data_IF_753050658558
#
_entry.id   IF_753050658558
#
_cell.length_a   1.000
_cell.length_b   1.000
_cell.length_c   1.000
_cell.angle_alpha   90.00
_cell.angle_beta   90.00
_cell.angle_gamma   90.00
#
_symmetry.space_group_name_H-M   'P 1'
#
loop_
_entity.id
_entity.type
_entity.pdbx_description
1 polymer ?
#
# COMPACT_ATOMS: atom_id res chain seq x y z
N UNK A 1 -17.87 -34.95 -49.59
CA UNK A 1 -18.02 -34.87 -47.85
C UNK A 1 -16.89 -34.41 -47.05
N UNK A 2 -17.22 -33.15 -46.80
CA UNK A 2 -16.20 -32.43 -46.24
C UNK A 2 -15.68 -33.26 -44.74
N UNK A 3 -14.03 -33.87 -44.65
CA UNK A 3 -14.20 -34.55 -43.45
C UNK A 3 -14.03 -33.35 -42.34
N UNK A 4 -15.04 -33.53 -41.42
CA UNK A 4 -15.52 -32.90 -39.93
C UNK A 4 -13.86 -33.68 -38.98
N UNK A 5 -13.12 -32.50 -39.10
CA UNK A 5 -12.00 -32.41 -38.23
C UNK A 5 -12.87 -32.18 -36.82
N UNK A 6 -13.38 -33.32 -35.82
CA UNK A 6 -13.03 -33.11 -34.38
C UNK A 6 -11.94 -32.56 -33.54
N UNK A 7 -11.86 -31.38 -33.01
CA UNK A 7 -11.17 -31.11 -32.54
C UNK A 7 -11.21 -31.55 -31.67
N UNK A 8 -10.34 -32.61 -31.00
CA UNK A 8 -10.23 -33.21 -29.52
C UNK A 8 -8.75 -32.58 -29.21
N UNK A 9 -9.03 -31.89 -27.80
CA UNK A 9 -8.42 -31.27 -27.45
C UNK A 9 -7.56 -32.34 -26.07
N UNK A 10 -5.75 -32.65 -26.98
CA UNK A 10 -5.32 -33.20 -25.76
C UNK A 10 -5.41 -32.78 -24.48
N UNK A 11 -6.52 -33.84 -23.44
CA UNK A 11 -5.59 -32.81 -22.08
C UNK A 11 -4.76 -33.43 -21.43
N UNK A 12 -4.01 -32.80 -20.65
CA UNK A 12 -3.09 -33.84 -19.76
C UNK A 12 -3.43 -33.86 -18.26
N UNK A 13 -3.72 -34.95 -17.51
CA UNK A 13 -4.25 -34.93 -16.21
C UNK A 13 -2.97 -35.14 -15.07
N UNK A 14 -3.29 -34.52 -14.35
CA UNK A 14 -2.35 -34.81 -13.04
C UNK A 14 -2.40 -35.84 -12.13
N UNK A 15 -2.23 -37.09 -12.32
CA UNK A 15 -2.32 -38.15 -11.50
C UNK A 15 -2.34 -37.93 -10.01
N UNK A 16 -1.48 -36.91 -9.24
CA UNK A 16 -1.49 -36.36 -7.89
C UNK A 16 -3.02 -35.50 -7.51
N UNK A 17 -3.79 -35.31 -8.18
CA UNK A 17 -5.07 -34.46 -7.58
C UNK A 17 -5.77 -33.62 -9.07
N UNK A 18 -6.25 -35.17 -9.61
CA UNK A 18 -7.01 -34.82 -11.09
C UNK A 18 -7.29 -33.74 -11.62
N UNK A 19 -6.73 -32.52 -11.58
CA UNK A 19 -6.70 -31.50 -12.37
C UNK A 19 -6.19 -31.91 -14.30
N UNK A 20 -6.85 -31.43 -15.00
CA UNK A 20 -6.32 -31.47 -16.19
C UNK A 20 -6.04 -30.14 -16.90
N UNK A 21 -5.16 -30.30 -17.66
CA UNK A 21 -4.42 -29.16 -18.27
C UNK A 21 -4.05 -29.17 -20.03
N UNK A 22 -4.34 -28.16 -20.67
CA UNK A 22 -4.69 -28.29 -22.35
C UNK A 22 -2.90 -28.27 -22.70
N UNK A 23 -1.98 -27.90 -22.02
CA UNK A 23 -0.84 -28.14 -22.55
C UNK A 23 0.20 -28.62 -21.61
N UNK A 24 0.92 -29.88 -21.66
CA UNK A 24 1.96 -30.58 -20.99
C UNK A 24 3.11 -29.34 -20.09
N UNK A 25 3.71 -28.46 -20.85
CA UNK A 25 3.69 -27.08 -19.57
C UNK A 25 3.02 -26.53 -18.63
N UNK A 26 1.82 -26.95 -18.89
CA UNK A 26 0.42 -26.63 -18.01
C UNK A 26 0.64 -27.30 -16.41
N UNK A 27 0.70 -28.62 -16.89
CA UNK A 27 1.17 -29.83 -16.12
C UNK A 27 2.15 -29.84 -15.43
N UNK A 28 3.29 -29.56 -15.81
CA UNK A 28 4.42 -29.34 -15.28
C UNK A 28 4.85 -28.29 -14.38
N UNK A 29 4.33 -26.83 -14.66
CA UNK A 29 4.59 -25.91 -13.60
C UNK A 29 3.13 -26.55 -12.70
N UNK A 30 2.23 -26.69 -12.68
CA UNK A 30 1.61 -27.10 -11.82
C UNK A 30 1.66 -28.44 -10.65
N UNK A 31 2.53 -29.19 -10.78
CA UNK A 31 3.39 -30.43 -10.71
C UNK A 31 4.55 -29.70 -9.66
N UNK A 32 5.20 -28.82 -10.24
CA UNK A 32 6.49 -28.06 -9.46
C UNK A 32 5.93 -26.98 -8.57
N UNK A 33 4.50 -26.62 -8.55
CA UNK A 33 4.11 -25.71 -7.93
C UNK A 33 3.09 -26.28 -6.44
N UNK A 34 2.26 -27.07 -6.77
CA UNK A 34 1.84 -27.73 -6.04
C UNK A 34 2.02 -29.46 -5.59
N UNK A 35 3.05 -30.20 -5.96
CA UNK A 35 3.52 -31.58 -5.69
C UNK A 35 5.03 -31.48 -5.46
N UNK A 36 6.02 -30.75 -5.10
CA UNK A 36 7.07 -30.58 -4.87
C UNK A 36 7.07 -30.34 -3.73
N UNK A 37 7.92 -30.95 -2.67
CA UNK A 37 8.47 -30.72 -1.30
C UNK A 37 9.53 -30.12 -1.43
N UNK A 38 9.96 -29.01 -1.20
CA UNK A 38 10.95 -28.32 -1.30
C UNK A 38 11.82 -28.63 -0.43
N UNK A 39 12.94 -28.83 -1.10
CA UNK A 39 14.74 -29.42 -0.62
C UNK A 39 15.23 -28.26 -0.73
N UNK A 40 15.33 -27.11 -0.15
CA UNK A 40 16.33 -26.12 -0.05
C UNK A 40 18.00 -26.45 0.23
N UNK A 41 18.54 -26.74 -0.52
CA UNK A 41 20.22 -25.82 -0.15
C UNK A 41 20.34 -24.76 0.10
N UNK A 42 21.26 -24.24 0.98
CA UNK A 42 21.72 -22.67 0.81
C UNK A 42 22.40 -22.11 -0.46
N UNK A 43 22.76 -20.94 -0.96
CA UNK A 43 23.28 -20.53 -2.23
C UNK A 43 24.72 -20.13 -1.19
N UNK A 44 25.76 -19.93 -1.90
CA UNK A 44 27.01 -19.34 -0.82
C UNK A 44 27.02 -17.96 -1.81
N UNK A 45 28.13 -16.74 -0.81
CA UNK A 45 27.78 -15.68 -0.45
C UNK A 45 29.15 -15.31 -1.33
N UNK A 46 28.58 -13.95 -2.42
CA UNK A 46 29.32 -13.45 -3.05
C UNK A 46 30.95 -12.35 -2.27
N UNK A 47 31.73 -12.57 -3.39
CA UNK A 47 33.37 -12.24 -2.82
C UNK A 47 33.59 -10.65 -3.42
N UNK A 48 33.51 -9.88 -2.07
CA UNK A 48 33.83 -8.62 -2.42
C UNK A 48 35.28 -7.99 -2.76
N UNK A 49 35.81 -7.66 -3.29
CA UNK A 49 37.53 -7.84 -3.42
C UNK A 49 37.31 -6.02 -3.27
N UNK A 50 37.32 -4.65 -2.29
CA UNK A 50 37.92 -3.74 -2.76
C UNK A 50 38.65 -3.25 -1.48
N UNK A 51 39.57 -2.52 -1.05
CA UNK A 51 40.54 -2.07 -0.62
C UNK A 51 40.14 -0.96 0.31
N UNK A 52 40.81 -1.37 2.11
CA UNK A 52 40.89 -0.20 3.06
C UNK A 52 41.28 0.74 2.57
N UNK A 53 41.59 2.00 3.17
CA UNK A 53 40.93 2.81 4.16
C UNK A 53 41.95 3.87 4.52
N UNK A 54 41.16 4.82 4.98
CA UNK A 54 42.24 5.71 5.85
C UNK A 54 41.39 6.76 7.27
N UNK A 55 41.39 6.28 8.32
CA UNK A 55 40.75 7.17 9.38
C UNK A 55 41.68 8.72 9.75
N UNK A 56 40.67 9.43 10.13
CA UNK A 56 40.89 9.91 11.16
C UNK A 56 39.84 10.19 12.42
N UNK A 57 40.22 9.98 13.40
CA UNK A 57 39.88 10.44 14.93
C UNK A 57 39.85 12.33 15.31
N UNK A 58 39.09 12.40 15.68
CA UNK A 58 39.13 13.19 16.70
C UNK A 58 37.88 13.80 17.36
N UNK A 59 37.76 14.05 18.63
CA UNK A 59 37.15 15.27 19.32
C UNK A 59 35.26 15.29 19.68
N UNK A 60 35.25 14.48 21.30
CA UNK A 60 34.03 14.12 21.83
C UNK A 60 33.83 15.50 22.17
N UNK A 61 32.37 16.75 22.51
CA UNK A 61 31.79 17.06 23.69
C UNK A 61 30.58 16.98 24.14
N UNK A 62 29.98 16.14 24.71
CA UNK A 62 29.01 15.75 25.29
C UNK A 62 27.93 16.90 25.86
N UNK A 63 26.45 15.94 25.12
CA UNK A 63 25.28 16.58 25.85
C UNK A 63 23.96 15.67 26.21
N UNK A 64 23.40 15.61 26.54
CA UNK A 64 22.58 14.41 27.20
C UNK A 64 21.23 14.56 26.71
N UNK A 65 20.72 13.54 26.62
CA UNK A 65 19.48 13.09 25.44
C UNK A 65 18.99 13.05 23.93
N UNK A 66 20.01 12.13 23.55
CA UNK A 66 19.29 11.66 22.42
C UNK A 66 19.62 10.36 22.04
N UNK A 67 19.53 9.46 22.14
CA UNK A 67 19.25 7.68 22.31
C UNK A 67 18.38 7.44 21.53
N UNK A 68 17.98 7.46 20.44
CA UNK A 68 17.40 7.04 18.85
C UNK A 68 18.56 6.48 18.49
N UNK A 69 19.42 5.12 18.73
CA UNK A 69 20.21 4.49 17.65
C UNK A 69 19.61 3.85 16.58
N UNK A 70 20.00 4.51 15.47
CA UNK A 70 19.56 4.06 14.44
C UNK A 70 20.95 3.03 14.38
N UNK A 71 20.33 1.47 14.41
CA UNK A 71 20.93 0.24 14.60
C UNK A 71 21.86 -0.14 12.68
N UNK A 72 23.31 0.35 13.04
CA UNK A 72 23.91 -0.36 11.94
C UNK A 72 23.42 -1.21 10.99
N UNK A 73 23.97 -1.23 9.86
CA UNK A 73 23.42 -2.15 8.86
C UNK A 73 24.66 -3.31 8.59
N UNK A 74 25.14 -4.06 9.61
CA UNK A 74 26.21 -4.87 9.87
C UNK A 74 26.32 -5.81 10.95
N UNK A 75 25.34 -5.93 11.76
CA UNK A 75 24.77 -6.96 12.69
C UNK A 75 24.12 -8.10 12.22
N UNK A 76 24.53 -9.66 12.19
CA UNK A 76 23.38 -10.39 12.90
C UNK A 76 21.88 -10.21 12.98
N UNK A 77 21.31 -10.30 12.37
CA UNK A 77 19.82 -10.46 13.50
C UNK A 77 19.60 -10.63 14.73
N UNK A 78 19.66 -9.67 15.90
CA UNK A 78 19.58 -10.48 17.24
C UNK A 78 18.25 -11.42 17.12
N UNK A 79 18.73 -12.29 17.81
CA UNK A 79 17.44 -13.84 18.24
C UNK A 79 16.78 -13.20 18.84
N UNK A 80 15.46 -12.66 18.47
CA UNK A 80 14.24 -12.94 19.86
C UNK A 80 13.96 -14.08 20.79
N UNK A 81 14.00 -13.77 21.92
CA UNK A 81 14.54 -15.28 23.13
C UNK A 81 12.55 -14.98 23.39
N UNK A 82 12.32 -13.69 23.94
CA UNK A 82 11.25 -13.22 24.81
C UNK A 82 10.30 -11.90 24.28
N UNK A 83 9.35 -12.46 23.95
CA UNK A 83 8.25 -11.80 23.19
C UNK A 83 7.07 -11.08 24.43
N UNK A 84 6.77 -9.45 24.36
CA UNK A 84 6.16 -9.43 25.72
C UNK A 84 4.74 -8.55 24.80
N UNK A 85 3.85 -8.99 24.57
CA UNK A 85 2.33 -8.19 24.26
C UNK A 85 1.91 -7.11 25.30
N UNK A 86 1.72 -6.38 24.53
CA UNK A 86 0.66 -4.86 25.23
C UNK A 86 -0.42 -5.80 25.60
N UNK A 87 -0.35 -5.41 27.34
CA UNK A 87 -1.83 -6.14 27.91
C UNK A 87 -2.62 -5.85 28.06
N UNK A 88 -2.98 -4.04 27.49
CA UNK A 88 -4.77 -3.88 27.33
C UNK A 88 -5.02 -3.86 25.89
N UNK A 89 -4.29 -3.33 24.74
CA UNK A 89 -4.52 -3.09 23.59
C UNK A 89 -3.96 -4.17 22.90
N UNK A 90 -4.32 -5.19 23.19
CA UNK A 90 -4.24 -6.79 22.51
C UNK A 90 -5.35 -7.25 21.52
N UNK A 91 -5.86 -6.93 20.69
CA UNK A 91 -6.25 -6.79 19.46
C UNK A 91 -7.10 -8.06 19.95
N UNK A 92 -8.04 -7.91 20.65
CA UNK A 92 -9.72 -8.86 21.11
C UNK A 92 -10.28 -9.13 19.50
N UNK A 93 -10.54 -10.38 19.44
CA UNK A 93 -11.20 -11.19 18.71
C UNK A 93 -12.32 -10.63 18.73
N UNK A 94 -13.32 -10.50 17.60
CA UNK A 94 -14.83 -10.24 17.35
C UNK A 94 -15.38 -11.06 16.45
N UNK A 95 -16.86 -11.15 16.54
CA UNK A 95 -18.15 -12.33 15.60
C UNK A 95 -17.71 -10.43 14.87
N UNK A 96 -18.38 -10.97 13.74
CA UNK A 96 -18.78 -9.88 12.75
C UNK A 96 -20.12 -8.77 13.38
N UNK A 97 -20.68 -9.09 14.82
CA UNK A 97 -21.46 -7.97 14.98
C UNK A 97 -20.83 -7.42 16.34
N UNK A 98 -19.10 -7.79 16.32
CA UNK A 98 -18.45 -7.06 17.01
C UNK A 98 -18.39 -7.19 18.86
N UNK A 99 -19.15 -8.29 18.94
CA UNK A 99 -19.19 -9.09 20.05
C UNK A 99 -17.93 -9.66 20.58
N UNK A 100 -16.98 -9.86 21.32
CA UNK A 100 -15.47 -10.41 21.99
C UNK A 100 -15.85 -12.19 21.99
N UNK A 101 -14.92 -12.64 20.87
CA UNK A 101 -14.71 -13.99 20.93
C UNK A 101 -13.69 -14.94 21.54
N UNK A 102 -13.42 -15.55 22.28
CA UNK A 102 -11.93 -16.57 22.42
C UNK A 102 -11.23 -16.51 21.51
N UNK A 103 -10.16 -16.52 21.93
CA UNK A 103 -8.68 -15.99 20.95
C UNK A 103 -8.33 -17.35 19.87
N UNK A 104 -8.97 -18.53 20.72
CA UNK A 104 -8.83 -19.34 19.45
C UNK A 104 -10.07 -19.81 18.63
N UNK A 105 -10.75 -18.97 18.15
CA UNK A 105 -12.08 -19.12 17.75
C UNK A 105 -11.58 -18.88 16.28
N UNK A 106 -11.79 -20.02 15.23
CA UNK A 106 -11.96 -20.41 13.83
C UNK A 106 -12.16 -18.84 13.62
N UNK A 107 -11.29 -18.67 12.18
CA UNK A 107 -11.74 -17.50 11.46
C UNK A 107 -12.80 -17.59 10.92
N UNK A 108 -14.12 -16.49 10.92
CA UNK A 108 -15.22 -16.83 10.25
C UNK A 108 -14.96 -16.56 8.51
N UNK A 109 -15.38 -17.70 7.84
CA UNK A 109 -15.21 -18.11 6.94
C UNK A 109 -15.79 -16.61 6.01
N UNK A 110 -14.95 -16.16 4.68
CA UNK A 110 -14.83 -15.34 4.02
C UNK A 110 -16.74 -15.58 3.17
N UNK A 111 -17.61 -14.04 3.49
CA UNK A 111 -18.85 -14.53 2.52
C UNK A 111 -18.37 -14.43 1.26
N UNK A 112 -17.42 -15.08 0.09
CA UNK A 112 -17.18 -15.45 -0.71
C UNK A 112 -18.12 -16.51 -1.43
N UNK A 113 -18.80 -16.08 -2.47
CA UNK A 113 -19.43 -17.05 -3.27
C UNK A 113 -18.07 -18.02 -4.23
N UNK A 114 -17.69 -18.90 -4.16
CA UNK A 114 -16.70 -19.31 -4.32
C UNK A 114 -16.24 -19.17 -6.55
N UNK A 115 -17.43 -18.41 -7.08
CA UNK A 115 -17.51 -18.08 -8.06
C UNK A 115 -17.69 -16.94 -8.44
N UNK A 116 -17.18 -16.16 -8.10
CA UNK A 116 -18.10 -14.60 -8.07
C UNK A 116 -16.93 -13.81 -9.22
N UNK A 117 -17.06 -14.09 -10.45
CA UNK A 117 -16.83 -13.20 -11.61
C UNK A 117 -17.07 -12.07 -11.98
N UNK A 118 -17.95 -11.46 -10.97
CA UNK A 118 -18.69 -10.06 -11.28
C UNK A 118 -17.72 -8.71 -11.25
N UNK A 119 -17.69 -8.33 -12.09
CA UNK A 119 -19.01 -7.48 -12.74
C UNK A 119 -19.21 -8.48 -14.09
N UNK A 120 -18.09 -9.28 -14.33
CA UNK A 120 -17.71 -10.28 -15.88
C UNK A 120 -18.75 -11.00 -15.48
N UNK A 121 -19.70 -11.48 -16.52
CA UNK A 121 -20.69 -12.67 -16.80
C UNK A 121 -20.37 -13.99 -16.67
N UNK A 122 -18.91 -14.31 -17.07
CA UNK A 122 -18.20 -15.41 -16.81
C UNK A 122 -16.41 -15.46 -16.41
N UNK A 123 -16.30 -16.62 -16.29
CA UNK A 123 -14.72 -16.51 -16.42
C UNK A 123 -14.09 -16.14 -17.67
N UNK A 124 -14.54 -16.70 -18.41
CA UNK A 124 -14.06 -16.10 -19.96
C UNK A 124 -14.26 -14.91 -20.15
N UNK A 125 -15.34 -14.76 -20.27
CA UNK A 125 -15.45 -12.58 -20.25
C UNK A 125 -14.12 -11.95 -19.23
N UNK A 126 -13.97 -12.00 -18.09
CA UNK A 126 -12.83 -12.04 -17.49
C UNK A 126 -11.80 -12.46 -18.42
N UNK A 127 -11.01 -13.33 -18.43
CA UNK A 127 -9.95 -13.88 -19.09
C UNK A 127 -9.78 -13.13 -20.72
N UNK A 128 -11.22 -13.00 -21.14
CA UNK A 128 -10.64 -12.06 -22.41
C UNK A 128 -10.49 -11.20 -22.24
N UNK A 129 -11.40 -10.09 -20.83
CA UNK A 129 -10.59 -8.72 -20.82
C UNK A 129 -9.34 -8.84 -20.43
N UNK A 130 -8.86 -9.45 -19.56
CA UNK A 130 -7.89 -9.84 -19.55
C UNK A 130 -6.68 -9.33 -20.58
N UNK A 131 -6.57 -10.32 -21.02
CA UNK A 131 -5.78 -10.54 -22.45
C UNK A 131 -6.05 -9.21 -23.13
N UNK A 132 -6.84 -8.64 -24.15
CA UNK A 132 -7.06 -7.66 -24.69
C UNK A 132 -6.98 -6.78 -24.06
N UNK A 133 -7.01 -6.41 -22.70
CA UNK A 133 -6.70 -4.95 -22.45
C UNK A 133 -5.46 -4.76 -21.76
N UNK A 134 -5.13 -6.03 -20.82
CA UNK A 134 -3.72 -5.44 -20.18
C UNK A 134 -2.68 -6.78 -21.12
N UNK A 135 -2.88 -7.79 -21.84
CA UNK A 135 -1.56 -8.51 -22.33
C UNK A 135 -1.36 -7.88 -23.66
N UNK A 136 -2.75 -7.88 -24.17
CA UNK A 136 -2.10 -7.41 -25.73
C UNK A 136 -2.35 -5.47 -26.00
N UNK A 137 -2.86 -5.40 -25.18
CA UNK A 137 -2.83 -3.73 -24.90
C UNK A 137 -4.23 -3.40 -26.54
N UNK A 138 -4.85 -4.16 -27.19
CA UNK A 138 -5.40 -4.51 -28.54
C UNK A 138 -6.27 -3.04 -28.20
N UNK A 139 -6.04 -2.39 -30.05
CA UNK A 139 -6.57 -0.69 -30.25
C UNK A 139 -8.09 -1.55 -30.43
N UNK A 140 -9.03 -0.41 -29.60
CA UNK A 140 -10.15 -0.19 -29.99
C UNK A 140 -11.17 -0.81 -31.10
N UNK A 141 -10.55 -0.55 -32.30
CA UNK A 141 -10.92 -0.77 -33.74
C UNK A 141 -11.34 -2.38 -33.87
N UNK A 142 -9.63 -2.81 -33.16
CA UNK A 142 -9.57 -4.37 -33.67
C UNK A 142 -10.51 -5.15 -32.52
N UNK A 143 -10.56 -4.44 -31.43
CA UNK A 143 -11.36 -5.37 -30.35
C UNK A 143 -12.85 -5.49 -30.88
N UNK A 144 -13.47 -4.26 -31.01
CA UNK A 144 -15.09 -4.30 -32.01
C UNK A 144 -15.04 -5.17 -32.97
N UNK A 145 -13.75 -5.02 -34.06
CA UNK A 145 -13.87 -6.50 -35.23
C UNK A 145 -13.51 -7.69 -34.53
N UNK A 146 -13.07 -8.01 -33.36
CA UNK A 146 -13.05 -9.33 -33.26
C UNK A 146 -14.61 -9.76 -32.59
N UNK A 147 -14.94 -8.83 -31.65
CA UNK A 147 -16.48 -9.26 -31.12
C UNK A 147 -17.42 -9.30 -32.25
N UNK A 148 -17.70 -8.16 -33.76
CA UNK A 148 -17.81 -9.05 -34.75
C UNK A 148 -18.23 -9.91 -35.20
N UNK A 149 -16.91 -10.67 -35.21
CA UNK A 149 -16.51 -11.68 -35.74
C UNK A 149 -17.52 -13.01 -35.14
N UNK A 150 -17.16 -12.70 -33.70
CA UNK A 150 -17.72 -13.69 -32.93
C UNK A 150 -18.88 -13.74 -32.54
N UNK A 151 -19.52 -12.32 -32.75
CA UNK A 151 -20.92 -12.70 -32.85
C UNK A 151 -21.62 -13.32 -34.00
N UNK A 152 -21.08 -12.92 -34.89
CA UNK A 152 -21.39 -13.79 -36.68
C UNK A 152 -20.85 -15.60 -36.11
N UNK A 153 -19.77 -15.79 -35.45
CA UNK A 153 -19.89 -17.09 -35.46
C UNK A 153 -21.02 -17.75 -34.51
N UNK A 154 -21.51 -16.90 -33.45
CA UNK A 154 -22.22 -17.17 -32.65
C UNK A 154 -23.97 -17.21 -32.68
N UNK A 155 -24.34 -16.29 -33.93
CA UNK A 155 -25.75 -16.15 -34.33
C UNK A 155 -26.23 -17.60 -35.29
N UNK A 156 -25.72 -18.18 -35.51
CA UNK A 156 -26.28 -20.19 -36.03
C UNK A 156 -26.60 -20.66 -34.88
N UNK A 157 -25.64 -20.50 -33.48
CA UNK A 157 -25.93 -21.35 -32.68
C UNK A 157 -26.76 -20.37 -31.65
N UNK A 158 -27.39 -19.30 -31.70
CA UNK A 158 -28.33 -18.38 -30.66
C UNK A 158 -27.91 -17.77 -29.50
N UNK A 159 -26.12 -17.93 -29.65
CA UNK A 159 -24.99 -17.26 -28.83
C UNK A 159 -24.83 -16.51 -28.71
N UNK A 160 -24.41 -15.67 -27.62
CA UNK A 160 -23.94 -14.02 -27.62
C UNK A 160 -22.10 -14.06 -27.30
N UNK A 161 -21.99 -12.98 -27.45
CA UNK A 161 -20.39 -13.07 -27.04
C UNK A 161 -20.34 -12.72 -25.72
N UNK A 162 -18.96 -12.52 -25.56
CA UNK A 162 -18.77 -12.10 -23.65
C UNK A 162 -18.82 -10.68 -23.54
N UNK A 163 -18.63 -9.89 -24.70
CA UNK A 163 -18.85 -8.76 -24.43
C UNK A 163 -19.55 -7.59 -25.98
N UNK A 164 -20.68 -6.91 -25.98
CA UNK A 164 -21.09 -6.83 -27.15
C UNK A 164 -20.26 -5.56 -28.05
N UNK A 165 -19.51 -4.90 -27.07
CA UNK A 165 -18.61 -4.12 -28.10
C UNK A 165 -17.60 -3.70 -26.81
N UNK A 166 -16.29 -3.05 -27.65
CA UNK A 166 -14.96 -2.20 -26.53
C UNK A 166 -15.30 -1.44 -25.37
N UNK A 167 -16.85 -1.02 -26.15
CA UNK A 167 -17.25 -0.07 -24.88
C UNK A 167 -17.57 -0.57 -23.90
N UNK A 168 -18.68 -1.75 -23.92
CA UNK A 168 -18.91 -2.74 -22.78
C UNK A 168 -18.24 -3.31 -21.93
N UNK A 169 -17.02 -3.91 -22.99
CA UNK A 169 -15.49 -4.33 -22.12
C UNK A 169 -15.20 -3.78 -21.31
N UNK A 170 -14.94 -2.19 -21.87
CA UNK A 170 -14.70 -1.35 -20.95
C UNK A 170 -15.31 -0.73 -19.42
N UNK A 171 -16.06 -0.46 -19.85
CA UNK A 171 -17.30 0.00 -18.84
C UNK A 171 -17.21 -1.39 -18.01
N UNK A 172 -17.39 -2.54 -18.31
CA UNK A 172 -17.56 -4.28 -17.41
C UNK A 172 -16.07 -3.93 -16.42
N UNK A 173 -14.82 -3.51 -17.26
CA UNK A 173 -13.34 -3.08 -16.38
C UNK A 173 -13.67 -2.04 -15.46
N UNK A 174 -14.05 -0.73 -15.70
CA UNK A 174 -14.43 0.01 -14.82
C UNK A 174 -15.45 -0.29 -14.26
N UNK A 175 -16.76 -0.91 -14.11
CA UNK A 175 -17.25 -1.33 -12.71
C UNK A 175 -16.78 -2.30 -11.99
N UNK A 176 -15.60 -2.83 -11.99
CA UNK A 176 -14.75 -3.65 -11.07
C UNK A 176 -14.68 -2.92 -10.15
N UNK A 177 -15.58 -3.69 -8.64
CA UNK A 177 -15.67 -3.52 -7.33
C UNK A 177 -14.70 -3.58 -6.51
N UNK A 178 -14.14 -4.72 -7.14
CA UNK A 178 -12.97 -5.69 -6.21
C UNK A 178 -11.02 -5.07 -7.26
N UNK A 179 -10.66 -3.87 -6.44
CA UNK A 179 -9.85 -3.06 -7.20
C UNK A 179 -9.09 -1.85 -5.96
N UNK A 180 -8.61 -0.95 -6.29
CA UNK A 180 -7.98 0.12 -6.60
C UNK A 180 -8.85 1.04 -5.85
N UNK A 181 -8.33 1.76 -4.41
CA UNK A 181 -9.20 3.10 -4.08
C UNK A 181 -9.06 4.33 -4.99
N UNK A 182 -10.48 4.41 -5.50
CA UNK A 182 -10.51 5.23 -6.81
C UNK A 182 -9.57 7.17 -6.63
N UNK A 183 -8.93 7.59 -7.73
CA UNK A 183 -8.37 8.62 -7.65
C UNK A 183 -9.24 9.95 -7.40
N UNK A 184 -9.19 10.84 -6.77
CA UNK A 184 -9.82 11.81 -6.38
C UNK A 184 -9.07 13.07 -6.68
N UNK A 185 -9.71 14.17 -6.84
CA UNK A 185 -8.92 15.36 -7.20
C UNK A 185 -9.47 16.25 -6.57
N UNK A 186 -8.98 17.92 -5.70
CA UNK A 186 -9.46 18.75 -5.32
C UNK A 186 -8.17 20.12 -5.55
N UNK A 187 -8.46 20.86 -5.50
CA UNK A 187 -8.07 22.46 -6.04
C UNK A 187 -7.61 23.30 -4.53
N UNK A 188 -6.55 24.10 -4.30
CA UNK A 188 -6.17 24.89 -3.47
C UNK A 188 -5.78 26.03 -4.07
N UNK A 189 -5.85 27.10 -3.71
CA UNK A 189 -5.99 28.73 -4.67
C UNK A 189 -5.18 29.45 -3.54
N UNK A 190 -4.62 30.02 -3.21
CA UNK A 190 -4.01 31.51 -2.59
C UNK A 190 -5.37 32.37 -2.38
N UNK A 191 -5.31 32.41 -0.41
CA UNK A 191 -6.76 33.22 -0.27
C UNK A 191 -5.87 34.76 0.52
N UNK A 192 -4.99 34.95 0.16
CA UNK A 192 -4.14 35.97 0.89
C UNK A 192 -4.51 37.27 0.15
N UNK A 193 -3.81 38.33 0.43
CA UNK A 193 -4.02 39.49 0.10
C UNK A 193 -2.97 39.58 -1.44
N UNK A 194 -4.15 40.34 -2.37
CA UNK A 194 -3.15 40.74 -3.60
C UNK A 194 -2.99 42.13 -3.51
N UNK A 195 -1.63 42.16 -4.29
CA UNK A 195 -1.00 43.33 -4.15
C UNK A 195 -1.78 44.14 -5.41
N UNK A 196 -1.65 45.58 -4.89
CA UNK A 196 -2.29 46.82 -6.10
C UNK A 196 -1.22 46.36 -7.08
N UNK A 197 -1.47 45.97 -8.56
CA UNK A 197 -0.82 46.25 -9.41
C UNK A 197 -0.22 44.77 -10.34
N UNK A 198 1.06 44.41 -10.79
CA UNK A 198 1.30 43.25 -11.30
C UNK A 198 1.20 42.17 -10.43
N UNK A 199 0.10 41.33 -10.11
CA UNK A 199 -0.29 40.35 -9.38
C UNK A 199 0.58 38.93 -9.64
N UNK A 200 1.30 38.00 -9.23
CA UNK A 200 2.49 37.18 -9.06
C UNK A 200 1.29 36.00 -9.66
N UNK A 201 1.77 35.40 -10.93
CA UNK A 201 0.85 34.08 -11.29
C UNK A 201 0.75 33.08 -10.45
N UNK A 202 1.53 32.96 -9.67
CA UNK A 202 1.27 32.15 -8.38
C UNK A 202 -0.01 32.33 -7.39
N UNK A 203 -0.09 33.95 -7.11
CA UNK A 203 -1.32 33.93 -6.24
C UNK A 203 -2.20 33.97 -6.87
N UNK A 204 -2.51 34.07 -8.59
CA UNK A 204 -3.79 33.54 -9.58
C UNK A 204 -4.00 32.02 -10.19
N UNK A 205 -3.49 31.15 -9.44
CA UNK A 205 -2.73 29.92 -9.84
C UNK A 205 -3.92 28.91 -9.25
N UNK A 206 -4.42 27.91 -9.66
CA UNK A 206 -4.91 27.45 -9.14
C UNK A 206 -3.95 25.51 -8.95
N UNK A 207 -4.07 25.18 -8.27
CA UNK A 207 -3.48 23.89 -7.60
C UNK A 207 -3.78 22.77 -7.34
N UNK A 208 -3.88 21.93 -8.50
CA UNK A 208 -4.68 20.56 -8.09
C UNK A 208 -4.06 19.22 -7.73
N UNK A 209 -4.66 18.79 -6.43
CA UNK A 209 -4.02 17.63 -6.10
C UNK A 209 -4.80 16.29 -6.42
N UNK A 210 -3.89 15.31 -6.80
CA UNK A 210 -4.54 13.96 -6.82
C UNK A 210 -4.44 13.04 -5.56
N UNK A 211 -5.65 12.69 -5.17
CA UNK A 211 -5.44 11.79 -3.72
C UNK A 211 -6.72 10.49 -4.18
N UNK A 212 -6.06 9.55 -3.06
CA UNK A 212 -6.49 8.46 -2.92
C UNK A 212 -6.94 8.39 -1.41
N UNK A 213 -8.67 8.11 -1.18
CA UNK A 213 -8.95 8.22 0.06
C UNK A 213 -7.90 7.19 1.08
N UNK A 214 -7.36 7.92 1.99
CA UNK A 214 -6.13 6.89 3.02
C UNK A 214 -7.68 5.76 3.92
N UNK A 215 -8.25 6.04 4.42
CA UNK A 215 -9.10 5.38 5.28
C UNK A 215 -9.60 4.51 4.36
N UNK A 216 -10.39 4.45 2.77
CA UNK A 216 -10.29 3.22 2.10
C UNK A 216 -9.58 2.43 1.77
N UNK A 217 -7.83 2.59 1.78
CA UNK A 217 -6.86 2.49 1.29
C UNK A 217 -6.24 1.66 2.93
N UNK A 218 -6.83 2.24 3.47
CA UNK A 218 -6.18 1.45 5.13
C UNK A 218 -7.14 0.25 5.27
N UNK A 219 -8.62 0.14 4.84
CA UNK A 219 -9.48 -0.71 5.15
C UNK A 219 -9.32 -1.92 3.81
N UNK A 220 -8.81 -1.12 2.92
CA UNK A 220 -8.49 -2.28 1.53
C UNK A 220 -7.07 -3.18 2.06
N UNK A 221 -5.95 -2.70 2.47
CA UNK A 221 -4.92 -3.38 3.37
C UNK A 221 -5.04 -4.40 4.38
N UNK A 222 -5.91 -3.78 5.26
CA UNK A 222 -6.74 -4.91 6.36
C UNK A 222 -7.15 -6.00 5.77
N UNK A 223 -8.06 -5.72 4.66
CA UNK A 223 -9.27 -6.71 4.48
C UNK A 223 -8.28 -7.42 3.30
N UNK A 224 -6.85 -7.52 3.19
CA UNK A 224 -6.52 -8.31 1.92
C UNK A 224 -5.36 -9.58 2.86
N UNK A 225 -6.24 -11.02 2.41
CA UNK A 225 -5.15 -12.51 3.11
C UNK A 225 -4.04 -12.23 2.40
N UNK A 226 -3.60 -11.59 1.45
CA UNK A 226 -2.35 -11.73 1.29
C UNK A 226 -1.29 -11.35 1.88
N UNK A 227 -1.72 -10.65 3.12
CA UNK A 227 -1.11 -10.03 4.45
C UNK A 227 -0.51 -10.98 5.51
N UNK A 228 -1.48 -11.90 5.01
CA UNK A 228 -2.11 -13.04 6.75
C UNK A 228 -1.01 -13.55 7.43
N UNK A 229 0.54 -13.84 6.80
CA UNK A 229 1.50 -14.71 7.02
C UNK A 229 2.60 -13.48 7.51
N UNK A 230 1.77 -12.09 7.25
CA UNK A 230 2.91 -10.89 7.62
C UNK A 230 2.28 -9.82 7.99
N UNK A 231 1.02 -10.23 8.92
CA UNK A 231 0.33 -9.21 9.82
C UNK A 231 0.59 -9.04 11.24
N UNK A 232 0.71 -8.33 12.03
CA UNK A 232 1.24 -7.93 13.27
C UNK A 232 -0.15 -7.31 14.83
N UNK A 233 -0.96 -7.60 14.78
CA UNK A 233 -1.91 -7.07 15.12
C UNK A 233 -2.17 -6.42 16.44
N UNK A 234 -0.61 -6.89 17.06
CA UNK A 234 -0.33 -6.52 18.85
C UNK A 234 0.77 -5.43 18.90
N UNK A 235 0.62 -4.43 19.61
CA UNK A 235 1.90 -3.69 19.90
C UNK A 235 2.81 -4.64 20.75
N UNK A 236 4.09 -4.71 20.79
CA UNK A 236 5.03 -6.19 21.31
C UNK A 236 6.39 -4.95 21.76
N UNK A 237 6.86 -5.71 22.47
CA UNK A 237 8.22 -5.95 23.00
C UNK A 237 9.44 -7.16 22.92
N UNK A 238 10.13 -6.87 21.97
CA UNK A 238 11.09 -8.28 21.81
C UNK A 238 12.24 -8.05 22.02
N UNK A 239 12.62 -8.82 22.59
CA UNK A 239 14.02 -9.31 23.99
C UNK A 239 15.43 -10.46 23.43
N UNK A 240 16.03 -10.11 23.28
CA UNK A 240 17.01 -10.80 23.24
C UNK A 240 17.60 -11.91 24.74
N UNK A 241 18.35 -12.75 24.40
CA UNK A 241 18.91 -13.54 25.53
C UNK A 241 19.33 -13.10 27.04
N UNK A 242 19.87 -11.62 26.61
CA UNK A 242 20.68 -10.48 27.49
C UNK A 242 19.48 -9.99 28.45
N UNK A 243 18.23 -9.85 27.74
CA UNK A 243 17.36 -9.44 27.80
C UNK A 243 17.34 -7.36 27.09
N UNK A 244 18.09 -7.32 26.33
CA UNK A 244 18.37 -6.24 25.25
C UNK A 244 17.04 -6.34 24.03
N UNK A 245 16.39 -5.22 24.48
CA UNK A 245 15.06 -4.52 22.79
C UNK A 245 16.30 -5.13 21.57
N UNK A 246 15.12 -5.53 21.29
CA UNK A 246 15.41 -6.26 19.87
C UNK A 246 14.05 -5.45 18.87
N UNK A 247 14.62 -4.84 17.79
CA UNK A 247 13.44 -4.11 17.32
C UNK A 247 13.50 -4.60 15.63
N UNK A 248 12.02 -5.69 15.12
CA UNK A 248 12.35 -6.11 13.70
C UNK A 248 11.40 -6.09 13.35
N UNK A 249 10.14 -4.98 13.25
CA UNK A 249 9.26 -4.69 13.06
C UNK A 249 8.40 -3.26 13.68
N UNK A 250 6.95 -2.53 12.85
CA UNK A 250 6.75 -1.12 13.34
C UNK A 250 6.50 -1.49 14.53
N UNK A 251 5.38 -2.75 14.51
CA UNK A 251 4.85 -3.21 15.67
C UNK A 251 5.67 -3.26 17.55
N UNK A 252 7.11 -3.80 16.78
CA UNK A 252 7.98 -3.87 18.04
C UNK A 252 8.87 -2.61 18.54
N UNK A 253 8.48 -1.90 17.66
CA UNK A 253 8.87 -0.25 18.22
C UNK A 253 8.92 0.36 19.25
N UNK A 254 9.24 1.76 19.82
CA UNK A 254 8.69 2.20 20.88
C UNK A 254 7.48 3.63 20.48
N UNK A 255 7.62 3.38 19.54
CA UNK A 255 6.37 4.49 19.30
C UNK A 255 5.03 3.82 19.50
N UNK A 256 5.00 2.04 19.08
CA UNK A 256 3.45 2.06 19.23
C UNK A 256 3.09 1.11 20.30
N UNK A 257 4.25 0.99 21.19
CA UNK A 257 3.77 0.45 22.11
C UNK A 257 3.91 1.48 23.08
N UNK A 258 4.24 3.41 23.46
CA UNK A 258 3.20 4.50 23.50
C UNK A 258 2.06 5.20 23.45
N UNK A 259 2.08 4.85 22.14
CA UNK A 259 0.92 4.70 21.39
C UNK A 259 -0.56 4.20 21.73
N UNK A 260 -0.11 3.06 21.65
CA UNK A 260 -0.89 1.71 22.65
C UNK A 260 -1.02 2.30 24.42
N UNK A 261 -0.09 2.93 25.11
CA UNK A 261 -0.35 2.99 26.52
C UNK A 261 -1.38 4.26 26.21
N UNK A 262 -1.25 5.40 25.72
CA UNK A 262 -1.74 6.54 25.49
C UNK A 262 -3.24 6.28 25.30
N UNK A 263 -3.68 5.66 23.92
CA UNK A 263 -5.13 5.05 24.04
C UNK A 263 -5.76 3.89 24.97
N UNK A 264 -4.80 3.42 25.73
CA UNK A 264 -5.39 2.78 26.88
C UNK A 264 -6.03 3.33 27.76
N UNK A 265 -5.39 4.77 28.13
CA UNK A 265 -6.26 5.39 29.63
C UNK A 265 -7.96 5.51 28.93
N UNK A 266 -8.20 5.44 28.16
CA UNK A 266 -9.87 5.35 27.95
C UNK A 266 -10.23 4.04 27.75
N UNK A 267 -11.42 4.13 28.72
CA UNK A 267 -11.59 2.16 28.96
C UNK A 267 -12.58 2.27 27.62
N UNK A 268 -12.88 2.90 26.49
CA UNK A 268 -14.02 2.59 25.70
C UNK A 268 -12.83 1.86 24.42
N UNK A 269 -11.34 2.13 24.54
CA UNK A 269 -10.38 1.48 23.65
C UNK A 269 -10.03 0.31 24.31
N UNK A 270 -10.06 -0.53 25.30
CA UNK A 270 -9.95 -1.80 25.83
C UNK A 270 -10.33 -2.71 24.89
N UNK A 271 -8.76 -3.51 24.36
CA UNK A 271 -9.01 -4.13 23.29
C UNK A 271 -8.86 -4.41 22.34
N UNK A 272 -8.70 -2.70 21.89
CA UNK A 272 -8.84 -2.68 20.37
C UNK A 272 -7.26 -3.06 20.00
N UNK A 273 -7.42 -2.87 18.77
CA UNK A 273 -6.17 -3.21 18.01
C UNK A 273 -5.98 -1.66 17.17
N UNK A 274 -4.39 -1.62 17.44
CA UNK A 274 -3.91 0.04 16.92
C UNK A 274 -3.72 -0.27 15.65
N UNK A 275 -3.80 0.26 14.61
CA UNK A 275 -3.27 0.81 12.91
C UNK A 275 -2.41 1.52 13.11
N UNK A 276 -1.07 1.37 12.62
CA UNK A 276 -0.66 3.05 12.59
C UNK A 276 -1.15 3.04 11.22
N UNK A 277 -0.79 4.54 11.24
CA UNK A 277 -0.79 4.72 9.24
C UNK A 277 0.63 5.57 8.75
N UNK A 278 1.42 4.73 8.55
CA UNK A 278 2.86 5.29 8.13
C UNK A 278 2.70 6.06 6.98
N UNK A 279 3.29 7.19 6.67
CA UNK A 279 3.17 8.36 5.48
C UNK A 279 4.63 8.67 5.13
N UNK A 280 4.93 8.99 3.99
CA UNK A 280 6.62 9.23 3.29
C UNK A 280 6.39 10.13 2.09
N UNK A 281 6.68 11.16 2.00
CA UNK A 281 6.80 11.80 0.34
C UNK A 281 8.28 12.11 0.20
N UNK A 282 8.03 11.98 -1.35
CA UNK A 282 9.98 11.99 -2.16
C UNK A 282 9.73 13.18 -2.98
N UNK A 283 9.59 14.40 -2.99
CA UNK A 283 9.84 14.89 -4.21
C UNK A 283 10.77 14.21 -5.50
N UNK A 284 10.48 14.24 -6.63
CA UNK A 284 11.16 13.72 -7.24
C UNK A 284 10.89 14.66 -8.42
N UNK A 285 12.33 15.31 -9.29
CA UNK A 285 12.30 15.86 -10.37
C UNK A 285 12.35 14.46 -11.74
N UNK A 286 11.35 14.48 -12.61
CA UNK A 286 11.15 13.50 -13.56
C UNK A 286 11.24 13.55 -14.93
N UNK A 287 11.34 15.28 -15.52
CA UNK A 287 11.92 15.55 -16.66
C UNK A 287 12.22 17.03 -16.24
N UNK A 288 14.02 16.50 -16.82
CA UNK A 288 14.97 18.09 -16.88
C UNK A 288 14.56 19.04 -18.10
N UNK A 289 14.44 18.25 -19.09
CA UNK A 289 14.86 18.72 -21.02
C UNK A 289 13.46 19.29 -21.46
N UNK A 290 12.21 19.01 -20.82
CA UNK A 290 11.03 19.47 -21.30
C UNK A 290 10.22 20.29 -20.39
N UNK A 291 10.92 20.91 -19.42
CA UNK A 291 9.62 21.84 -18.67
C UNK A 291 9.87 21.52 -17.25
N UNK A 292 11.26 21.29 -16.37
CA UNK A 292 11.34 21.13 -15.08
C UNK A 292 9.92 20.80 -14.17
N UNK A 293 9.55 19.28 -14.52
CA UNK A 293 8.57 18.39 -14.00
C UNK A 293 8.72 17.75 -13.12
N UNK A 294 8.09 18.86 -11.80
CA UNK A 294 8.36 17.25 -10.61
C UNK A 294 7.12 16.81 -10.05
N UNK A 295 7.24 15.43 -9.82
CA UNK A 295 6.10 15.31 -8.84
C UNK A 295 6.70 14.79 -7.59
N UNK A 296 5.45 15.22 -6.59
CA UNK A 296 5.96 14.68 -5.47
C UNK A 296 4.76 14.10 -4.45
N UNK A 297 5.18 12.76 -4.67
CA UNK A 297 4.26 11.46 -4.60
C UNK A 297 4.39 11.45 -2.87
N UNK A 298 3.08 11.53 -2.60
CA UNK A 298 3.41 10.68 -0.77
C UNK A 298 2.80 9.96 -1.16
N UNK A 299 3.06 8.75 -0.20
CA UNK A 299 3.00 7.59 0.07
C UNK A 299 2.42 7.49 1.49
N UNK A 300 1.39 6.16 1.69
CA UNK A 300 1.01 5.36 2.99
C UNK A 300 1.47 3.63 3.06
N UNK A 301 1.77 3.27 4.00
CA UNK A 301 1.73 2.17 4.34
C UNK A 301 1.38 1.73 6.06
N UNK A 302 0.50 0.51 5.95
CA UNK A 302 0.49 0.51 7.95
C UNK A 302 1.19 0.24 8.51
N UNK A 303 1.46 0.42 9.81
CA UNK A 303 2.72 -0.25 10.39
C UNK A 303 1.86 -1.58 10.95
N UNK A 304 1.19 -2.23 11.20
CA UNK A 304 0.75 -3.57 11.56
C UNK A 304 1.30 -4.63 10.50
N UNK A 305 1.55 -4.42 9.29
CA UNK A 305 2.37 -5.27 8.33
C UNK A 305 4.08 -5.16 8.62
N UNK A 306 4.32 -6.12 8.58
CA UNK A 306 5.89 -6.72 8.89
C UNK A 306 6.94 -6.10 8.28
N UNK A 307 7.99 -5.86 8.07
CA UNK A 307 8.95 -5.81 7.40
C UNK A 307 9.21 -6.22 6.23
N UNK A 308 9.15 -7.53 6.40
CA UNK A 308 9.20 -8.45 5.36
C UNK A 308 8.14 -8.16 4.05
N UNK A 309 6.94 -8.09 4.66
CA UNK A 309 6.23 -7.45 3.15
C UNK A 309 6.26 -6.32 2.85
N UNK A 310 6.56 -5.14 3.78
CA UNK A 310 6.83 -4.13 3.04
C UNK A 310 8.17 -4.00 2.32
N UNK A 311 8.85 -5.22 2.26
CA UNK A 311 10.07 -5.21 1.26
C UNK A 311 9.94 -5.74 0.46
N UNK A 312 8.30 -7.14 0.35
CA UNK A 312 8.25 -7.43 -1.09
C UNK A 312 7.32 -6.25 -1.27
N UNK A 313 7.19 -6.63 -2.71
CA UNK A 313 6.61 -5.76 -4.26
C UNK A 313 4.93 -6.43 -3.91
N UNK A 314 4.68 -6.18 -2.64
CA UNK A 314 3.27 -6.82 -2.81
C UNK A 314 2.23 -5.31 -2.28
N UNK A 315 2.37 -4.81 -2.87
CA UNK A 315 1.71 -3.41 -2.56
C UNK A 315 1.42 -3.16 -1.05
N UNK A 316 2.22 -3.21 0.03
CA UNK A 316 2.51 -2.80 1.60
C UNK A 316 2.71 -1.24 1.67
N UNK A 317 2.63 -0.89 0.79
CA UNK A 317 3.38 0.94 0.57
C UNK A 317 2.85 1.46 -1.00
N UNK A 318 1.58 2.09 -1.21
CA UNK A 318 1.26 2.69 -2.02
C UNK A 318 1.12 4.18 -2.20
N UNK A 319 1.15 4.51 -3.08
CA UNK A 319 1.17 5.87 -3.38
C UNK A 319 -0.11 6.87 -3.36
N UNK A 320 -0.32 7.95 -2.38
CA UNK A 320 -1.90 8.38 -2.05
C UNK A 320 -2.36 8.96 -1.90
N UNK A 321 -1.18 10.07 -2.79
CA UNK A 321 -1.17 11.83 -3.24
C UNK A 321 -0.41 11.81 -4.34
N UNK A 322 -0.49 12.91 -5.39
CA UNK A 322 0.19 13.88 -5.96
C UNK A 322 0.15 15.09 -5.35
N UNK A 323 0.90 15.42 -4.77
CA UNK A 323 0.70 17.16 -4.14
C UNK A 323 1.16 17.61 -4.90
N UNK A 324 0.96 19.14 -4.89
CA UNK A 324 0.89 20.56 -6.13
C UNK A 324 2.45 20.84 -5.69
N UNK A 325 2.96 21.21 -6.67
CA UNK A 325 4.27 21.90 -6.49
C UNK A 325 4.07 23.14 -6.91
N UNK A 326 4.15 24.53 -6.17
CA UNK A 326 3.98 25.69 -6.97
C UNK A 326 5.16 25.84 -7.42
N UNK A 327 5.51 26.28 -8.78
CA UNK A 327 6.48 26.98 -9.54
C UNK A 327 6.26 28.33 -9.66
N UNK A 328 7.27 29.29 -9.54
CA UNK A 328 7.22 30.65 -9.62
C UNK A 328 8.85 31.03 -9.99
N UNK A 329 8.98 32.31 -10.33
CA UNK A 329 10.13 32.63 -11.33
C UNK A 329 11.27 33.39 -9.69
N UNK A 330 12.54 32.84 -9.62
CA UNK A 330 13.57 32.79 -8.76
C UNK A 330 13.48 34.34 -7.82
N UNK A 331 12.75 35.14 -8.58
CA UNK A 331 12.40 36.71 -7.69
C UNK A 331 11.67 36.18 -6.01
N UNK A 332 10.79 35.38 -6.40
CA UNK A 332 9.77 35.23 -5.13
C UNK A 332 10.26 33.83 -4.35
N UNK A 333 11.70 33.27 -4.59
CA UNK A 333 12.54 32.43 -4.09
C UNK A 333 12.74 32.73 -2.40
N UNK A 334 12.93 33.57 -2.30
CA UNK A 334 13.20 34.72 -0.75
C UNK A 334 11.80 35.91 -0.45
N UNK A 335 10.76 35.52 -1.35
CA UNK A 335 9.53 36.04 -0.63
C UNK A 335 8.74 35.50 0.34
N UNK A 336 8.94 36.21 1.71
CA UNK A 336 7.88 35.89 3.00
C UNK A 336 6.59 34.93 2.49
N UNK A 337 5.85 35.55 1.68
CA UNK A 337 4.39 35.10 1.73
C UNK A 337 4.54 34.02 0.60
N UNK A 338 5.42 34.05 -0.36
CA UNK A 338 5.51 32.72 -1.08
C UNK A 338 5.85 31.62 -0.29
N UNK A 339 6.76 31.87 0.03
CA UNK A 339 7.20 30.79 1.33
C UNK A 339 6.27 30.24 2.02
N UNK A 340 5.74 31.15 2.97
CA UNK A 340 4.43 30.94 3.70
C UNK A 340 3.44 30.31 2.97
N UNK A 341 2.83 30.73 1.66
CA UNK A 341 2.07 30.05 0.88
C UNK A 341 2.41 28.78 0.79
N UNK A 342 3.20 28.37 0.61
CA UNK A 342 4.41 26.60 -0.56
C UNK A 342 4.07 26.01 1.25
N UNK A 343 4.11 26.67 2.52
CA UNK A 343 3.84 25.68 3.74
C UNK A 343 2.22 25.30 3.77
N UNK A 344 1.68 26.55 3.30
CA UNK A 344 0.15 26.26 4.15
C UNK A 344 -0.35 25.51 2.94
N UNK A 345 0.07 25.25 1.36
CA UNK A 345 -0.45 24.62 0.58
C UNK A 345 0.19 23.17 0.66
N UNK A 346 1.12 22.68 1.32
CA UNK A 346 1.59 21.50 1.89
C UNK A 346 0.61 20.80 3.11
N UNK A 347 0.36 21.72 4.22
CA UNK A 347 -0.28 21.42 5.37
C UNK A 347 -1.57 21.16 4.88
N UNK A 348 -2.31 22.31 4.32
CA UNK A 348 -3.22 21.59 4.37
C UNK A 348 -3.76 21.13 3.26
N UNK A 349 -3.10 20.34 2.31
CA UNK A 349 -3.08 19.60 0.94
C UNK A 349 -3.58 18.04 1.87
N UNK A 350 -2.33 17.77 3.17
CA UNK A 350 -2.08 16.52 4.28
C UNK A 350 -3.51 16.82 5.01
N UNK A 351 -3.93 17.92 5.52
CA UNK A 351 -5.09 17.83 6.11
C UNK A 351 -6.21 17.09 5.45
N UNK A 352 -6.93 18.02 4.58
CA UNK A 352 -7.65 17.70 3.10
C UNK A 352 -7.78 15.99 3.49
N UNK A 353 -6.48 15.67 2.81
CA UNK A 353 -6.35 14.26 2.36
C UNK A 353 -6.74 13.04 3.91
N UNK A 354 -6.14 13.76 4.70
CA UNK A 354 -6.05 12.89 6.32
C UNK A 354 -7.65 12.74 6.55
N UNK A 355 -8.42 13.80 6.13
CA UNK A 355 -9.74 14.26 7.21
C UNK A 355 -10.47 12.71 7.74
N UNK A 356 -10.49 12.07 6.27
CA UNK A 356 -11.10 10.94 6.48
C UNK A 356 -10.78 9.99 7.54
N UNK A 357 -9.82 9.50 8.28
CA UNK A 357 -9.49 8.99 9.04
C UNK A 357 -9.90 9.78 10.35
N UNK A 358 -9.74 10.54 10.58
CA UNK A 358 -10.32 11.59 12.08
C UNK A 358 -11.49 10.79 12.93
N UNK A 359 -12.24 9.94 12.10
CA UNK A 359 -13.98 9.56 12.74
C UNK A 359 -12.89 7.88 13.14
N UNK A 360 -12.22 7.49 12.47
CA UNK A 360 -11.53 5.91 12.95
C UNK A 360 -10.34 6.04 14.11
N UNK A 361 -9.98 7.35 13.87
CA UNK A 361 -8.91 8.20 15.31
C UNK A 361 -9.81 7.74 16.42
N UNK A 362 -10.56 8.04 16.70
CA UNK A 362 -11.46 8.59 17.64
C UNK A 362 -12.39 7.53 17.94
N UNK A 363 -13.25 6.64 17.27
CA UNK A 363 -14.22 5.55 17.26
C UNK A 363 -13.55 4.65 16.61
N UNK A 364 -13.48 3.26 17.50
CA UNK A 364 -13.44 2.30 17.23
C UNK A 364 -13.66 1.31 16.05
N UNK A 365 -13.57 1.00 14.91
CA UNK A 365 -14.13 0.64 13.93
C UNK A 365 -14.16 -1.27 13.94
N UNK A 366 -15.59 -1.91 13.79
CA UNK A 366 -15.34 -3.08 13.75
C UNK A 366 -14.62 -3.45 11.93
N UNK A 367 -13.73 -3.85 11.94
CA UNK A 367 -12.79 -4.39 10.57
C UNK A 367 -12.14 -5.96 10.25
N UNK A 368 -12.40 -6.46 9.29
CA UNK A 368 -12.04 -7.81 9.31
C UNK A 368 -10.25 -7.36 8.69
N UNK A 369 -9.70 -8.43 9.56
CA UNK A 369 -8.06 -8.02 9.58
C UNK A 369 -7.70 -9.38 8.41
N UNK A 370 -6.43 -9.33 7.82
CA UNK A 370 -6.18 -10.17 6.74
C UNK A 370 -5.93 -11.76 7.23
N UNK A 371 -6.17 -12.37 8.77
CA UNK A 371 -5.59 -13.45 9.38
C UNK A 371 -7.58 -13.72 9.23
N UNK A 372 -8.62 -13.42 9.01
CA UNK A 372 -9.82 -13.37 8.66
C UNK A 372 -10.91 -13.08 10.28
N UNK A 373 -10.04 -13.08 11.05
CA UNK A 373 -10.72 -12.55 12.40
C UNK A 373 -11.53 -10.91 12.15
N UNK A 374 -12.74 -10.49 12.96
CA UNK A 374 -12.92 -9.32 13.05
C UNK A 374 -11.96 -8.99 14.21
N UNK A 375 -11.68 -7.69 14.20
CA UNK A 375 -11.24 -6.84 15.41
C UNK A 375 -12.13 -5.47 15.69
N UNK A 376 -12.29 -4.65 16.34
CA UNK A 376 -12.35 -3.04 16.84
C UNK A 376 -10.82 -2.79 16.23
N UNK A 377 -10.97 -1.47 16.01
CA UNK A 377 -9.26 -1.31 15.00
C UNK A 377 -9.54 0.71 15.48
N UNK A 378 -8.54 1.03 15.83
CA UNK A 378 -8.46 2.62 15.70
C UNK A 378 -7.05 3.19 15.04
N UNK A 379 -7.06 3.42 13.89
CA UNK A 379 -6.44 4.71 12.96
C UNK A 379 -5.30 5.10 14.11
N UNK A 380 -4.26 5.77 13.72
CA UNK A 380 -3.03 6.48 14.37
C UNK A 380 -2.79 6.79 13.05
N UNK A 381 -2.28 8.39 13.38
CA UNK A 381 -1.25 8.54 12.26
C UNK A 381 -0.02 8.53 13.03
N UNK A 382 0.81 7.71 12.41
CA UNK A 382 2.39 6.91 12.48
C UNK A 382 3.45 8.17 11.86
N UNK A 383 4.38 7.77 12.00
CA UNK A 383 5.32 8.32 11.88
C UNK A 383 6.01 8.44 10.02
N UNK A 384 6.16 9.81 10.08
CA UNK A 384 6.22 10.47 8.64
C UNK A 384 7.75 10.38 7.95
N UNK A 385 7.99 9.72 7.37
CA UNK A 385 9.47 9.33 6.49
C UNK A 385 9.77 10.27 5.40
N UNK A 386 11.04 10.87 5.73
CA UNK A 386 11.40 12.16 4.98
C UNK A 386 12.69 12.34 5.11
N UNK A 387 13.16 12.81 4.18
CA UNK A 387 14.64 13.54 4.39
C UNK A 387 14.77 14.90 4.60
N UNK A 388 15.58 15.40 4.89
CA UNK A 388 16.10 16.68 5.30
C UNK A 388 15.47 17.85 5.37
N UNK A 389 15.29 18.21 3.86
CA UNK A 389 14.23 19.32 3.24
C UNK A 389 12.56 19.49 3.75
N UNK A 390 12.53 17.55 3.62
CA UNK A 390 11.01 17.53 3.80
C UNK A 390 10.52 17.88 5.01
N UNK A 391 11.27 17.14 6.33
CA UNK A 391 11.49 17.01 7.59
C UNK A 391 11.02 18.61 8.24
N UNK A 392 12.28 19.79 7.45
CA UNK A 392 12.06 20.62 7.37
C UNK A 392 10.70 21.29 7.26
N UNK A 393 10.30 21.11 5.82
CA UNK A 393 8.77 21.38 5.73
C UNK A 393 7.78 21.31 6.42
N UNK A 394 7.42 19.82 6.61
CA UNK A 394 6.98 19.29 7.93
C UNK A 394 6.67 20.09 9.40
N UNK A 395 8.22 20.08 9.58
CA UNK A 395 8.17 20.55 10.82
C UNK A 395 7.76 22.36 10.94
N UNK A 396 7.98 22.36 10.00
CA UNK A 396 8.36 24.56 9.81
C UNK A 396 8.91 24.93 10.92
N UNK A 397 10.18 24.15 10.67
CA UNK A 397 11.58 24.65 11.05
C UNK A 397 12.27 25.86 10.10
N UNK A 398 13.24 26.16 10.60
CA UNK A 398 14.26 26.93 9.37
C UNK A 398 15.02 25.96 9.16
N UNK A 399 16.09 25.84 7.70
CA UNK A 399 16.65 25.04 7.24
C UNK A 399 18.06 24.81 8.26
N UNK A 400 18.72 24.26 8.58
CA UNK A 400 20.03 23.99 9.00
C UNK A 400 19.46 23.88 10.53
N UNK A 401 18.25 23.64 11.02
CA UNK A 401 18.10 23.53 12.67
C UNK A 401 17.55 21.68 12.87
N UNK A 402 17.58 21.26 13.79
CA UNK A 402 16.71 19.92 14.00
C UNK A 402 15.29 20.52 14.28
N UNK A 403 14.66 19.43 14.09
CA UNK A 403 13.70 19.83 14.67
C UNK A 403 13.30 19.04 16.22
N UNK A 404 12.32 19.53 16.67
CA UNK A 404 12.72 19.64 18.20
C UNK A 404 11.10 18.91 18.36
#
# INVERSE_FOLDING_TARGET
MPRNKTYSALRYDCRSCRRSFSTQGGLKKHKNASHKEAQFAPPSPPVNSFPSGVEHQDGSRSFEDAEEHGGGLDGAPLAVEVTQYHPTMNAVPCDPNGNPVPIDTPPTPPNAPNDDWKPFSSRIAFKLGEFLYKEEQMLQRKINKLFELWTASLLEHGGTPPFTSQQHMYETIDAITVGDVPWKTFSVKYSGEVPDGTTPSWMLSEYEIHFRDPHLLAQQHLSNPGFKDGFDPIPRRDFDSKGGRVYNDFMSGSWSWKQADALAQDPKNLGAMIVPLIFGSDKTTVSVATGQNDYYPLYMSTGVITNAYRRAHCDSVVPIAFLATPKSGRKYDKDPVFQKFRWQLFHKSLAFIMESLKSGMTIKQLMRCPDGQYRHILYCLGPYIADYPEQALLTGIVSGWCPK
#
